data_IF_953267837814
#
_entry.id   IF_953267837814
#
_cell.length_a   1.000
_cell.length_b   1.000
_cell.length_c   1.000
_cell.angle_alpha   90.00
_cell.angle_beta   90.00
_cell.angle_gamma   90.00
#
_symmetry.space_group_name_H-M   'P 1'
#
loop_
_entity.id
_entity.type
_entity.pdbx_description
1 polymer ?
#
# COMPACT_ATOMS: atom_id res chain seq x y z
N UNK A 1 2.36 6.06 5.30
CA UNK A 1 2.65 6.16 4.43
C UNK A 1 0.74 6.53 3.47
N UNK A 2 0.45 7.51 2.45
CA UNK A 2 -1.27 7.67 1.94
C UNK A 2 -1.14 7.48 0.63
N UNK A 3 -2.04 6.33 0.62
CA UNK A 3 -2.44 6.05 -0.66
C UNK A 3 -2.76 7.54 -1.46
N UNK A 4 -2.18 7.44 -2.89
CA UNK A 4 -2.35 8.32 -3.64
C UNK A 4 -2.97 7.88 -5.23
N UNK A 5 -3.66 8.78 -5.82
CA UNK A 5 -3.94 8.27 -7.74
C UNK A 5 -2.51 8.43 -8.01
N UNK A 6 -2.93 6.87 -9.07
CA UNK A 6 -1.59 7.02 -9.92
C UNK A 6 -1.54 7.51 -10.96
N UNK A 7 -1.14 8.80 -10.83
CA UNK A 7 -1.23 9.61 -12.24
C UNK A 7 0.48 9.19 -13.08
N UNK A 8 -0.42 8.90 -14.47
CA UNK A 8 -0.29 8.08 -15.42
C UNK A 8 0.15 9.20 -16.32
N UNK A 9 1.18 10.24 -16.66
CA UNK A 9 1.37 10.82 -17.44
C UNK A 9 1.19 10.55 -18.70
N UNK A 10 1.57 9.53 -19.47
CA UNK A 10 1.37 8.90 -20.77
C UNK A 10 0.21 7.64 -21.19
N UNK A 11 -0.49 7.56 -20.18
CA UNK A 11 -1.58 6.21 -20.58
C UNK A 11 -2.85 6.77 -19.81
N UNK A 12 -4.12 6.78 -20.73
CA UNK A 12 -4.91 6.60 -20.27
C UNK A 12 -5.82 5.88 -19.63
N UNK A 13 -4.96 5.10 -18.27
CA UNK A 13 -5.37 3.84 -17.55
C UNK A 13 -6.66 4.37 -16.72
N UNK A 14 -8.08 3.24 -16.92
CA UNK A 14 -8.98 4.10 -15.33
C UNK A 14 -8.46 3.43 -14.26
N UNK A 15 -9.02 4.79 -13.62
CA UNK A 15 -8.74 4.62 -12.10
C UNK A 15 -9.90 3.40 -11.17
N UNK A 16 -9.53 2.62 -10.26
CA UNK A 16 -10.32 1.54 -9.96
C UNK A 16 -9.74 1.96 -7.99
N UNK A 17 -10.96 2.25 -7.55
CA UNK A 17 -10.69 2.26 -5.86
C UNK A 17 -10.94 1.56 -5.38
N UNK A 18 -10.51 0.49 -4.21
CA UNK A 18 -10.52 -0.13 -3.67
C UNK A 18 -10.78 0.14 -2.49
N UNK A 19 -11.17 -0.90 -1.85
CA UNK A 19 -11.78 -0.78 -0.25
C UNK A 19 -12.90 0.67 -0.16
N UNK A 20 -13.25 1.42 -1.22
CA UNK A 20 -14.39 2.68 -0.91
C UNK A 20 -15.58 2.63 0.13
N UNK A 21 -16.01 1.56 0.27
CA UNK A 21 -16.87 1.77 1.12
C UNK A 21 -16.81 1.47 2.67
N UNK A 22 -15.39 0.21 2.79
CA UNK A 22 -15.27 -0.27 3.86
C UNK A 22 -14.74 1.10 4.89
N UNK A 23 -15.59 1.07 5.99
CA UNK A 23 -14.93 1.36 7.04
C UNK A 23 -13.34 1.38 7.72
N UNK A 24 -13.50 0.32 7.85
CA UNK A 24 -12.16 -0.51 8.19
C UNK A 24 -10.44 -0.21 7.65
N UNK A 25 -11.35 -0.08 5.92
CA UNK A 25 -9.75 0.32 5.42
C UNK A 25 -9.79 1.96 4.65
N UNK A 26 -8.79 2.17 4.24
CA UNK A 26 -8.91 3.73 3.69
C UNK A 26 -8.67 3.18 2.11
N UNK A 27 -9.73 3.96 1.25
CA UNK A 27 -9.70 3.71 0.00
C UNK A 27 -8.20 3.61 -0.73
N UNK A 28 -8.05 2.44 -1.55
CA UNK A 28 -7.12 2.53 -2.52
C UNK A 28 -7.03 2.45 -3.52
N UNK A 29 -6.81 3.97 -3.99
CA UNK A 29 -6.64 4.19 -5.65
C UNK A 29 -5.68 3.38 -6.23
N UNK A 30 -6.23 2.91 -7.94
CA UNK A 30 -4.97 1.87 -8.18
C UNK A 30 -5.21 2.29 -9.88
N UNK A 31 -4.94 1.25 -10.94
CA UNK A 31 -4.81 1.43 -11.91
C UNK A 31 -4.52 -0.08 -12.19
N UNK A 32 -5.74 -0.72 -13.09
CA UNK A 32 -5.55 -2.04 -12.81
C UNK A 32 -5.95 -2.44 -14.74
N UNK A 33 -5.30 -3.04 -15.43
CA UNK A 33 -4.85 -3.25 -16.67
C UNK A 33 -5.70 -4.55 -17.05
N UNK A 34 -5.68 -4.53 -18.22
CA UNK A 34 -6.60 -5.60 -18.98
C UNK A 34 -6.37 -7.31 -18.03
N UNK A 35 -5.04 -7.56 -18.15
CA UNK A 35 -4.06 -8.84 -17.13
C UNK A 35 -4.45 -8.69 -15.50
N UNK A 36 -4.97 -8.21 -15.48
CA UNK A 36 -5.14 -7.67 -13.95
C UNK A 36 -4.59 -7.23 -13.68
N UNK A 37 -3.16 -6.76 -13.74
CA UNK A 37 -1.86 -6.24 -12.81
C UNK A 37 -2.46 -4.68 -12.44
N UNK A 38 -2.13 -4.95 -10.98
CA UNK A 38 -2.98 -3.26 -10.20
C UNK A 38 -0.67 -2.78 -9.52
N UNK A 39 -1.69 -1.51 -10.16
CA UNK A 39 -0.88 -0.66 -9.78
C UNK A 39 -1.28 0.70 -8.88
N UNK A 40 -0.64 0.62 -7.49
CA UNK A 40 -0.34 2.06 -6.74
C UNK A 40 0.61 2.91 -6.64
N UNK A 41 -0.01 3.72 -6.08
CA UNK A 41 1.21 5.19 -5.62
C UNK A 41 0.73 5.45 -3.96
N UNK A 42 1.84 5.57 -3.75
CA UNK A 42 2.09 6.43 -2.63
C UNK A 42 2.76 7.70 -2.14
N UNK A 43 1.89 8.33 -1.43
CA UNK A 43 2.81 9.99 -1.00
C UNK A 43 3.54 9.82 0.44
N UNK A 44 4.20 10.09 0.83
CA UNK A 44 5.47 9.77 1.44
C UNK A 44 5.66 11.27 1.86
N UNK A 45 5.43 11.19 3.40
CA UNK A 45 6.12 12.77 4.33
C UNK A 45 7.25 12.64 4.33
N UNK A 46 7.69 13.84 4.81
CA UNK A 46 9.11 14.08 4.95
C UNK A 46 9.86 13.36 5.76
N UNK A 47 8.82 12.62 7.04
CA UNK A 47 9.51 12.05 7.86
C UNK A 47 9.51 10.71 7.54
N UNK A 48 8.90 10.17 6.81
CA UNK A 48 9.19 8.77 6.06
C UNK A 48 10.09 8.90 4.85
N UNK A 49 10.34 10.26 4.20
CA UNK A 49 11.24 10.38 3.05
C UNK A 49 12.75 10.03 3.60
N UNK A 50 13.06 10.29 4.96
CA UNK A 50 14.41 10.33 5.80
C UNK A 50 14.75 9.30 6.09
N UNK A 51 13.33 8.83 6.96
CA UNK A 51 13.44 6.99 7.65
C UNK A 51 13.68 6.43 6.49
N UNK A 52 13.40 6.50 5.07
CA UNK A 52 13.28 5.21 4.03
C UNK A 52 15.26 5.42 3.59
N UNK A 53 15.42 6.58 3.62
CA UNK A 53 16.93 6.81 3.30
C UNK A 53 18.10 6.81 4.72
N UNK A 54 17.52 6.82 5.85
CA UNK A 54 18.58 6.26 6.46
C UNK A 54 18.61 4.45 6.50
N UNK A 55 17.10 3.92 6.42
CA UNK A 55 17.40 2.27 7.18
C UNK A 55 17.37 1.33 5.71
N UNK A 56 16.99 2.33 4.10
CA UNK A 56 17.48 1.44 2.77
C UNK A 56 16.17 1.06 2.48
N UNK A 57 15.41 0.77 3.43
CA UNK A 57 13.94 -0.60 3.08
C UNK A 57 13.00 0.29 3.74
N UNK A 58 11.38 -0.68 3.22
CA UNK A 58 10.18 -0.45 3.71
C UNK A 58 9.79 -1.31 4.13
N UNK A 59 8.34 -1.75 4.81
CA UNK A 59 6.98 -2.68 4.48
C UNK A 59 6.35 -2.56 3.84
N UNK A 60 6.13 -3.76 3.25
CA UNK A 60 4.86 -4.09 2.71
C UNK A 60 4.61 -5.44 3.20
N UNK A 61 3.15 -4.98 3.95
CA UNK A 61 1.94 -6.22 4.67
C UNK A 61 0.94 -6.21 3.66
N UNK A 62 0.94 -7.98 3.22
CA UNK A 62 -0.13 -8.19 2.14
C UNK A 62 -0.95 -9.20 3.48
N UNK A 63 -2.30 -8.46 3.37
CA UNK A 63 -3.10 -9.23 4.56
C UNK A 63 -3.85 -10.41 3.65
N UNK A 64 -3.20 -11.44 3.08
CA UNK A 64 -4.03 -12.30 2.42
C UNK A 64 -5.15 -13.00 3.31
N UNK A 65 -5.05 -13.64 4.35
CA UNK A 65 -6.23 -13.95 5.72
C UNK A 65 -6.72 -15.37 4.40
N UNK A 66 -5.99 -15.77 4.14
CA UNK A 66 -5.89 -17.40 3.18
C UNK A 66 -6.72 -17.50 1.95
N UNK A 67 -6.54 -16.02 1.24
CA UNK A 67 -7.42 -15.79 0.14
C UNK A 67 -6.47 -15.23 -0.83
N UNK A 68 -7.13 -15.21 -2.17
CA UNK A 68 -6.54 -14.88 -3.33
C UNK A 68 -6.33 -13.29 -3.59
N UNK A 69 -5.68 -12.83 -3.04
CA UNK A 69 -5.20 -11.32 -2.75
C UNK A 69 -6.38 -10.50 -2.17
N UNK A 70 -5.56 -9.41 -1.01
CA UNK A 70 -6.11 -8.96 0.14
C UNK A 70 -5.54 -7.48 0.54
N UNK A 71 -6.06 -6.81 1.29
CA UNK A 71 -5.56 -5.63 1.78
C UNK A 71 -3.69 -5.43 2.16
N UNK A 72 -3.56 -4.37 1.82
CA UNK A 72 -2.21 -4.03 1.57
C UNK A 72 -1.91 -2.76 2.70
N UNK A 73 -1.06 -3.03 3.39
CA UNK A 73 -0.45 -1.99 4.51
C UNK A 73 1.47 -1.37 3.94
N UNK A 74 1.53 -0.25 3.64
CA UNK A 74 2.80 0.55 3.59
C UNK A 74 3.23 1.17 4.54
N UNK A 75 4.30 1.01 5.15
CA UNK A 75 4.99 1.66 6.33
C UNK A 75 6.23 1.73 6.48
N UNK A 76 6.87 2.81 6.74
CA UNK A 76 8.67 2.88 7.24
C UNK A 76 9.02 2.14 8.25
N UNK A 77 7.73 1.92 9.76
CA UNK A 77 7.52 1.67 10.82
C UNK A 77 7.60 -0.05 10.81
N UNK A 78 7.78 -0.60 11.64
CA UNK A 78 7.58 -2.51 11.22
C UNK A 78 6.11 -2.57 12.01
N UNK A 79 5.47 -3.11 11.29
CA UNK A 79 3.99 -3.44 11.32
C UNK A 79 3.42 -3.77 12.96
N UNK A 80 2.22 -3.39 13.44
CA UNK A 80 2.30 -3.55 15.43
C UNK A 80 2.17 -5.35 15.20
N UNK A 81 1.57 -5.91 13.90
CA UNK A 81 1.09 -7.23 13.92
C UNK A 81 2.28 -8.07 13.92
N UNK A 82 3.47 -7.64 13.77
CA UNK A 82 4.95 -8.36 14.21
C UNK A 82 5.94 -7.91 14.79
N UNK A 83 5.27 -6.60 15.59
CA UNK A 83 5.96 -6.65 16.93
C UNK A 83 5.63 -6.66 18.53
N UNK A 84 4.29 -7.47 18.46
CA UNK A 84 4.02 -7.97 19.66
C UNK A 84 4.44 -9.48 19.79
N UNK A 85 5.14 -10.31 18.54
CA UNK A 85 5.52 -11.22 18.83
C UNK A 85 6.52 -11.97 19.45
N UNK A 86 6.95 -11.35 20.87
CA UNK A 86 7.82 -11.82 21.09
C UNK A 86 8.26 -13.67 21.37
N UNK A 87 9.41 -13.59 20.64
CA UNK A 87 9.79 -15.40 20.27
C UNK A 87 9.21 -16.38 21.49
N UNK A 88 8.48 -16.94 21.28
CA UNK A 88 8.10 -18.04 22.18
C UNK A 88 9.50 -19.30 22.08
#
# INVERSE_FOLDING_TARGET
>A
MKPTSPVIPVADHPEVIYAKDQPEYQPLPAVRNAEGIILTRWELSESEKRQIVEQGYIYLMVMTFNNPLQPVLLSTEVPTQFSNQKAG
#
